data_IF_686188801541
#
_entry.id   IF_686188801541
#
_cell.length_a   1.000
_cell.length_b   1.000
_cell.length_c   1.000
_cell.angle_alpha   90.00
_cell.angle_beta   90.00
_cell.angle_gamma   90.00
#
_symmetry.space_group_name_H-M   'P 1'
#
loop_
_entity.id
_entity.type
_entity.pdbx_description
1 polymer ?
#
# COMPACT_ATOMS: atom_id res chain seq x y z
N UNK A 1 -18.05 53.18 12.33
CA UNK A 1 -17.54 52.33 11.31
C UNK A 1 -16.48 50.72 11.29
N UNK A 2 -17.71 50.12 10.94
CA UNK A 2 -17.48 48.26 11.44
C UNK A 2 -16.48 47.67 10.13
N UNK A 3 -14.67 47.35 10.45
CA UNK A 3 -14.41 46.54 9.70
C UNK A 3 -14.86 45.80 9.55
N UNK A 4 -15.28 44.84 8.75
CA UNK A 4 -15.33 43.41 8.07
C UNK A 4 -14.41 42.51 8.83
N UNK A 5 -15.43 41.39 9.56
CA UNK A 5 -14.37 40.29 10.37
C UNK A 5 -14.09 39.64 8.39
N UNK A 6 -12.89 39.49 8.36
CA UNK A 6 -12.48 38.24 7.36
C UNK A 6 -12.51 37.11 8.13
N UNK A 7 -13.92 36.87 7.70
CA UNK A 7 -13.84 35.26 8.06
C UNK A 7 -13.11 34.10 6.95
N UNK A 8 -11.91 33.82 7.88
CA UNK A 8 -11.77 32.79 7.08
C UNK A 8 -12.31 31.82 5.95
N UNK A 9 -12.14 30.96 4.91
CA UNK A 9 -12.95 30.19 4.00
C UNK A 9 -13.66 29.64 4.90
N UNK A 10 -14.53 29.41 4.68
CA UNK A 10 -15.44 27.95 5.15
C UNK A 10 -15.73 26.99 5.10
N UNK A 11 -15.42 26.18 6.24
CA UNK A 11 -15.24 24.69 5.72
C UNK A 11 -15.96 24.18 4.14
N UNK A 12 -17.09 24.67 3.58
CA UNK A 12 -17.34 24.31 2.56
C UNK A 12 -16.61 24.84 1.05
N UNK A 13 -15.56 25.94 1.23
CA UNK A 13 -15.07 26.61 0.31
C UNK A 13 -13.60 25.75 0.06
N UNK A 14 -13.15 25.93 -1.29
CA UNK A 14 -11.79 25.41 -2.23
C UNK A 14 -11.07 26.89 -1.16
N UNK A 15 -9.66 25.53 -0.49
CA UNK A 15 -8.34 26.43 -0.02
C UNK A 15 -8.05 27.45 -1.05
N UNK A 16 -8.38 27.07 -2.64
CA UNK A 16 -7.25 27.91 -3.45
C UNK A 16 -8.23 28.02 -4.93
N UNK A 17 -8.02 28.76 -5.79
CA UNK A 17 -8.98 28.37 -6.89
C UNK A 17 -9.03 27.34 -7.34
N UNK A 18 -10.40 27.12 -7.89
CA UNK A 18 -10.65 25.83 -7.95
C UNK A 18 -10.17 25.28 -9.15
N UNK A 19 -9.67 25.36 -10.32
CA UNK A 19 -8.15 25.32 -11.20
C UNK A 19 -7.49 25.04 -10.76
N UNK A 20 -6.86 25.52 -9.28
CA UNK A 20 -5.30 25.28 -8.59
C UNK A 20 -5.60 23.86 -8.45
N UNK A 21 -6.53 24.01 -7.50
CA UNK A 21 -7.60 22.45 -6.62
C UNK A 21 -7.15 21.47 -7.39
N UNK A 22 -7.81 21.40 -8.41
CA UNK A 22 -7.84 20.28 -9.66
C UNK A 22 -6.43 20.04 -10.23
N UNK A 23 -5.94 21.03 -10.82
CA UNK A 23 -4.54 20.98 -10.97
C UNK A 23 -3.47 20.17 -10.23
N UNK A 24 -3.88 20.78 -8.93
CA UNK A 24 -2.78 20.05 -7.79
C UNK A 24 -3.16 18.75 -7.70
N UNK A 25 -4.44 17.96 -7.48
CA UNK A 25 -5.37 17.02 -7.57
C UNK A 25 -5.00 16.06 -8.91
N UNK A 26 -5.02 16.33 -10.01
CA UNK A 26 -4.55 15.77 -11.32
C UNK A 26 -3.43 15.38 -10.99
N UNK A 27 -1.54 16.34 -10.45
CA UNK A 27 -0.51 16.10 -10.49
C UNK A 27 -0.07 15.02 -9.56
N UNK A 28 -1.56 15.47 -8.09
CA UNK A 28 -0.93 13.87 -6.96
C UNK A 28 -1.81 12.57 -7.52
N UNK A 29 -2.61 12.83 -7.79
CA UNK A 29 -3.47 11.30 -8.72
C UNK A 29 -2.32 10.78 -9.72
N UNK A 30 -1.74 11.63 -10.44
CA UNK A 30 -0.93 11.32 -11.48
C UNK A 30 0.52 10.47 -10.47
N UNK A 31 1.10 11.38 -9.66
CA UNK A 31 2.05 11.03 -8.88
C UNK A 31 2.15 9.59 -8.03
N UNK A 32 0.38 9.02 -7.73
CA UNK A 32 -0.04 8.33 -7.08
C UNK A 32 0.22 6.78 -8.13
N UNK A 33 -0.46 6.95 -9.35
CA UNK A 33 -0.44 5.82 -10.38
C UNK A 33 1.34 5.67 -10.62
N UNK A 34 2.19 6.60 -10.90
CA UNK A 34 3.35 6.52 -11.31
C UNK A 34 4.24 5.57 -9.80
N UNK A 35 3.57 5.84 -8.74
CA UNK A 35 4.27 5.29 -7.57
C UNK A 35 4.04 3.98 -7.62
N UNK A 36 2.99 3.68 -8.16
CA UNK A 36 2.47 1.88 -7.94
C UNK A 36 2.66 1.57 -9.21
N UNK A 37 2.73 2.16 -10.59
CA UNK A 37 3.46 1.58 -11.86
C UNK A 37 5.35 1.01 -11.62
N UNK A 38 5.63 1.90 -10.66
CA UNK A 38 7.35 1.91 -10.82
C UNK A 38 7.38 0.39 -9.78
N UNK A 39 6.52 0.29 -8.82
CA UNK A 39 6.56 -0.65 -7.80
C UNK A 39 6.41 -1.88 -8.37
N UNK A 40 5.43 -2.12 -9.15
CA UNK A 40 4.83 -2.98 -9.98
C UNK A 40 5.68 -3.58 -11.38
N UNK A 41 6.33 -2.28 -12.02
CA UNK A 41 7.01 -2.79 -13.48
C UNK A 41 7.47 -4.09 -13.02
N UNK A 42 8.59 -4.13 -11.83
CA UNK A 42 10.05 -4.84 -11.16
C UNK A 42 9.61 -6.66 -11.61
N UNK A 43 8.22 -6.62 -11.34
CA UNK A 43 7.96 -8.39 -10.62
C UNK A 43 7.46 -8.71 -12.26
N UNK A 44 7.41 -7.97 -13.00
CA UNK A 44 7.27 -8.61 -14.80
C UNK A 44 8.77 -8.52 -15.48
N UNK A 45 9.46 -8.04 -14.81
CA UNK A 45 11.05 -7.98 -15.19
C UNK A 45 11.88 -9.29 -14.92
N UNK A 46 11.38 -9.82 -14.07
CA UNK A 46 12.39 -11.27 -13.29
C UNK A 46 12.75 -12.44 -13.66
N UNK A 47 11.80 -12.68 -14.94
CA UNK A 47 12.51 -13.45 -15.60
C UNK A 47 13.42 -13.71 -16.36
N UNK A 48 13.39 -12.01 -17.09
CA UNK A 48 14.61 -11.34 -17.67
C UNK A 48 15.73 -11.03 -17.03
N UNK A 49 15.68 -10.42 -15.68
CA UNK A 49 16.30 -10.09 -14.92
C UNK A 49 17.53 -11.30 -14.53
N UNK A 50 16.45 -12.40 -14.12
CA UNK A 50 17.21 -13.82 -13.87
C UNK A 50 18.05 -14.26 -14.77
N UNK A 51 17.22 -14.10 -16.30
CA UNK A 51 18.00 -14.62 -17.79
C UNK A 51 19.71 -13.93 -17.80
N UNK A 52 19.19 -12.72 -17.06
CA UNK A 52 21.25 -11.63 -18.17
C UNK A 52 21.82 -12.05 -16.89
N UNK A 53 21.27 -11.67 -15.50
CA UNK A 53 22.17 -11.57 -14.72
C UNK A 53 22.31 -13.13 -13.41
N UNK A 54 21.77 -13.90 -13.55
CA UNK A 54 21.48 -15.40 -13.09
C UNK A 54 21.38 -14.72 -11.75
N UNK A 55 19.97 -13.81 -11.13
CA UNK A 55 20.05 -13.91 -10.20
C UNK A 55 19.36 -14.72 -9.51
N UNK A 56 19.36 -15.36 -8.20
CA UNK A 56 18.34 -16.12 -7.36
C UNK A 56 17.35 -15.84 -7.04
N UNK A 57 15.95 -16.15 -6.60
CA UNK A 57 14.88 -16.09 -6.69
C UNK A 57 14.80 -15.26 -4.92
N UNK A 58 15.66 -15.33 -4.11
CA UNK A 58 15.46 -14.44 -2.98
C UNK A 58 16.51 -13.13 -3.50
N UNK A 59 16.91 -12.64 -4.38
CA UNK A 59 17.83 -11.85 -4.99
C UNK A 59 16.50 -10.86 -5.74
N UNK A 60 15.57 -11.29 -6.27
CA UNK A 60 14.82 -10.52 -7.08
C UNK A 60 13.18 -10.73 -5.93
N UNK A 61 13.20 -11.49 -4.74
CA UNK A 61 11.83 -10.64 -4.37
C UNK A 61 12.56 -9.81 -2.89
N UNK A 62 13.95 -9.35 -3.03
CA UNK A 62 14.73 -9.13 -1.96
C UNK A 62 14.64 -7.24 -2.34
N UNK A 63 14.51 -7.30 -3.89
CA UNK A 63 14.55 -5.76 -4.78
C UNK A 63 13.39 -5.17 -4.74
N UNK A 64 11.90 -6.45 -4.81
CA UNK A 64 10.69 -5.70 -4.32
C UNK A 64 10.64 -5.42 -2.64
N UNK A 65 11.24 -6.00 -1.92
CA UNK A 65 11.20 -6.22 -0.19
C UNK A 65 11.93 -4.72 0.04
N UNK A 66 12.63 -4.57 -0.63
CA UNK A 66 13.71 -3.13 0.20
C UNK A 66 13.13 -1.98 0.41
N UNK A 67 12.02 -2.04 -0.91
CA UNK A 67 11.07 -0.76 -0.86
C UNK A 67 10.48 -0.38 -0.05
N UNK A 68 9.80 -1.77 0.56
CA UNK A 68 8.51 -1.97 1.67
C UNK A 68 9.18 -1.62 2.76
N UNK A 69 10.52 -2.04 3.28
CA UNK A 69 11.33 -1.86 4.46
C UNK A 69 11.30 -0.20 4.69
N UNK A 70 12.11 0.00 3.64
CA UNK A 70 12.35 1.81 3.48
C UNK A 70 11.11 2.31 3.86
N UNK A 71 9.97 2.28 3.06
CA UNK A 71 8.81 2.62 3.43
C UNK A 71 8.29 2.79 5.26
N UNK A 72 8.13 1.84 5.44
CA UNK A 72 7.61 1.66 6.25
C UNK A 72 8.23 1.95 7.74
N UNK A 73 10.15 2.11 7.62
CA UNK A 73 10.91 2.39 8.30
C UNK A 73 10.85 4.53 8.43
N UNK A 74 10.80 5.19 7.22
CA UNK A 74 11.09 6.33 7.02
C UNK A 74 9.62 7.01 6.60
N UNK A 75 8.78 6.35 6.41
CA UNK A 75 7.25 6.67 6.01
C UNK A 75 6.53 8.11 7.66
N UNK A 76 7.05 7.48 8.64
CA UNK A 76 6.48 8.56 9.47
C UNK A 76 7.44 9.89 10.07
N UNK A 77 8.87 9.48 9.56
CA UNK A 77 9.71 10.77 10.14
C UNK A 77 9.30 11.77 9.02
N UNK A 78 9.21 11.17 7.41
CA UNK A 78 8.91 11.75 6.25
C UNK A 78 7.86 12.15 6.05
N UNK A 79 6.80 12.05 6.54
CA UNK A 79 5.75 12.25 6.76
C UNK A 79 5.48 13.67 8.00
N UNK A 80 6.38 13.51 9.11
CA UNK A 80 6.13 14.58 10.00
C UNK A 80 7.19 15.80 9.28
N UNK A 81 7.87 15.59 8.92
CA UNK A 81 8.90 16.73 7.65
C UNK A 81 8.34 17.21 7.09
N UNK A 82 7.00 17.36 6.34
CA UNK A 82 6.39 17.35 5.58
C UNK A 82 5.36 18.21 6.11
N UNK A 83 4.43 17.85 7.11
CA UNK A 83 3.91 18.66 8.28
C UNK A 83 4.36 20.03 8.38
N UNK A 84 5.90 19.82 8.63
CA UNK A 84 6.39 21.02 9.31
C UNK A 84 6.91 21.94 8.84
N UNK A 85 7.32 21.68 7.16
CA UNK A 85 7.80 22.46 6.18
C UNK A 85 6.93 22.92 5.46
N UNK A 86 6.23 22.29 4.02
CA UNK A 86 5.64 21.78 2.89
C UNK A 86 5.02 20.93 2.89
N UNK A 87 4.06 20.83 2.43
CA UNK A 87 3.22 19.49 1.90
C UNK A 87 3.75 19.64 0.53
N UNK A 88 3.40 20.53 -0.06
CA UNK A 88 3.82 20.55 -1.83
C UNK A 88 5.01 20.62 -2.03
N UNK A 89 6.16 21.28 -1.05
CA UNK A 89 7.60 20.90 -1.51
C UNK A 89 8.23 19.45 -1.38
N UNK A 90 7.59 19.42 -0.22
CA UNK A 90 7.91 17.82 0.23
C UNK A 90 7.41 16.74 -0.60
N UNK A 91 6.45 16.71 -1.55
CA UNK A 91 5.87 16.04 -2.59
C UNK A 91 6.46 16.29 -4.10
N UNK A 92 7.28 17.36 -3.94
CA UNK A 92 8.26 17.86 -5.33
C UNK A 92 9.41 17.14 -5.08
N UNK A 93 10.35 16.98 -3.81
CA UNK A 93 11.31 16.77 -3.04
C UNK A 93 11.01 15.27 -3.25
N UNK A 94 10.32 14.55 -3.06
CA UNK A 94 9.62 12.88 -2.48
C UNK A 94 9.56 12.32 -4.27
N UNK A 95 8.88 13.02 -5.13
CA UNK A 95 8.47 12.79 -6.62
C UNK A 95 10.12 12.76 -7.13
N UNK A 96 10.88 13.70 -7.28
CA UNK A 96 11.91 13.72 -7.41
C UNK A 96 13.07 12.89 -7.30
N UNK A 97 13.01 12.22 -5.60
CA UNK A 97 14.10 11.39 -5.27
C UNK A 97 13.66 10.23 -5.71
N UNK A 98 12.11 9.81 -5.92
CA UNK A 98 11.83 8.10 -6.39
C UNK A 98 12.49 8.22 -8.02
N UNK A 99 11.90 9.48 -8.71
CA UNK A 99 11.90 9.29 -10.17
C UNK A 99 13.72 9.44 -10.67
N UNK A 100 14.69 9.64 -9.86
CA UNK A 100 15.66 9.54 -10.31
C UNK A 100 16.65 8.78 -9.91
N UNK A 101 15.85 7.96 -8.88
CA UNK A 101 16.17 6.48 -8.05
C UNK A 101 15.96 5.78 -9.27
N UNK A 102 14.57 5.51 -9.83
CA UNK A 102 14.13 4.88 -11.29
C UNK A 102 14.63 5.13 -12.14
N UNK A 103 15.24 6.07 -12.55
CA UNK A 103 16.43 6.83 -14.13
C UNK A 103 17.33 5.86 -13.98
N UNK A 104 17.86 6.08 -12.33
CA UNK A 104 19.09 5.44 -12.30
C UNK A 104 19.40 3.56 -12.10
N UNK A 105 17.97 3.01 -11.44
CA UNK A 105 17.80 1.58 -12.14
C UNK A 105 18.31 1.04 -13.62
N UNK A 106 18.37 2.28 -14.41
CA UNK A 106 18.39 1.44 -15.72
C UNK A 106 19.87 1.61 -15.99
N UNK A 107 20.49 2.31 -15.61
CA UNK A 107 22.47 2.28 -15.34
C UNK A 107 23.23 1.51 -14.21
N UNK A 108 22.29 0.40 -13.91
CA UNK A 108 22.86 -0.47 -12.67
C UNK A 108 23.48 -1.69 -13.33
N UNK A 109 24.83 -2.08 -13.25
CA UNK A 109 25.60 -3.30 -13.60
C UNK A 109 25.79 -4.19 -12.81
N UNK A 110 24.77 -4.28 -11.95
CA UNK A 110 25.02 -5.37 -10.92
C UNK A 110 23.73 -5.23 -9.81
N UNK A 111 23.64 -6.87 -8.88
CA UNK A 111 22.44 -6.68 -8.40
C UNK A 111 22.93 -5.60 -7.03
N UNK A 112 24.24 -4.83 -6.24
CA UNK A 112 24.22 -4.19 -5.10
C UNK A 112 23.55 -3.06 -5.82
N UNK A 113 24.23 -2.66 -6.47
CA UNK A 113 23.60 -0.80 -7.47
C UNK A 113 22.20 -0.86 -7.28
N UNK A 114 21.72 -1.87 -7.92
CA UNK A 114 20.18 -2.29 -8.29
C UNK A 114 19.55 -2.16 -7.31
N UNK A 115 19.85 -2.59 -6.11
CA UNK A 115 19.62 -2.65 -4.57
C UNK A 115 19.51 -1.61 -3.93
N UNK A 116 20.64 -0.75 -4.14
CA UNK A 116 20.58 0.20 -3.60
C UNK A 116 19.82 1.68 -3.96
N UNK A 117 19.99 1.53 -5.38
CA UNK A 117 18.81 2.61 -6.14
C UNK A 117 17.40 2.17 -6.01
N UNK A 118 16.94 0.62 -5.47
CA UNK A 118 15.40 0.03 -5.56
C UNK A 118 15.03 0.99 -3.34
N UNK A 119 16.40 0.89 -2.91
CA UNK A 119 16.11 1.27 -1.55
C UNK A 119 15.92 2.96 -1.24
N UNK A 120 16.07 3.45 -2.30
CA UNK A 120 16.50 5.06 -2.66
C UNK A 120 15.15 5.36 -3.33
N UNK A 121 14.57 4.40 -3.98
CA UNK A 121 13.41 4.83 -4.69
C UNK A 121 12.28 4.24 -3.25
N UNK A 122 12.50 3.69 -2.75
CA UNK A 122 11.79 3.56 -1.46
C UNK A 122 11.70 4.65 -0.52
N UNK A 123 12.71 5.46 -0.44
CA UNK A 123 13.11 6.35 0.68
C UNK A 123 12.15 7.52 0.09
N UNK A 124 11.91 8.26 -1.23
CA UNK A 124 11.56 8.73 -2.40
C UNK A 124 10.07 8.72 -1.96
N UNK A 125 9.31 7.65 -2.19
CA UNK A 125 7.80 6.69 -2.11
C UNK A 125 7.01 7.59 -0.34
N UNK A 126 8.65 7.49 0.68
CA UNK A 126 7.96 7.16 1.69
C UNK A 126 7.79 8.40 2.45
N UNK A 127 6.18 8.48 2.74
CA UNK A 127 5.14 9.22 2.98
C UNK A 127 4.28 9.51 2.19
N UNK A 128 4.49 9.77 1.24
CA UNK A 128 3.76 9.86 -0.27
C UNK A 128 2.20 9.72 -0.33
N UNK A 129 1.80 9.09 0.13
CA UNK A 129 0.24 8.54 0.32
C UNK A 129 -0.13 9.73 1.32
N UNK A 130 0.40 9.30 2.40
CA UNK A 130 0.00 10.33 3.92
C UNK A 130 -0.36 11.98 3.19
N UNK A 131 1.22 12.40 2.77
CA UNK A 131 1.09 13.89 2.37
C UNK A 131 0.07 13.82 1.41
N UNK A 132 0.11 12.82 0.60
CA UNK A 132 -1.01 13.15 -0.64
C UNK A 132 -2.49 13.26 -0.20
N UNK A 133 -2.51 12.65 0.27
CA UNK A 133 -4.50 12.44 1.32
C UNK A 133 -4.40 13.95 1.99
N UNK A 134 -3.45 13.97 2.88
CA UNK A 134 -3.70 14.97 3.27
C UNK A 134 -3.78 16.53 3.31
N UNK A 135 -2.75 16.47 1.81
CA UNK A 135 -2.94 18.09 0.94
C UNK A 135 -4.32 18.03 0.11
N UNK A 136 -5.13 16.54 -0.16
CA UNK A 136 -6.69 16.92 -0.95
C UNK A 136 -7.30 16.94 0.00
N UNK A 137 -7.75 16.44 0.86
CA UNK A 137 -8.30 16.69 2.02
C UNK A 137 -8.21 18.40 2.89
N UNK A 138 -7.19 18.90 2.63
CA UNK A 138 -7.01 20.38 2.47
C UNK A 138 -7.44 21.52 1.69
N UNK A 139 -7.40 20.93 0.57
CA UNK A 139 -7.52 21.89 -0.77
C UNK A 139 -8.83 21.98 -1.22
N UNK A 140 -9.75 20.85 -0.93
CA UNK A 140 -11.11 20.22 -1.26
C UNK A 140 -11.79 20.53 -0.09
N UNK A 141 -13.46 21.26 -0.78
CA UNK A 141 -14.70 21.52 0.73
C UNK A 141 -14.78 20.07 1.17
N UNK A 142 -15.82 19.52 2.05
CA UNK A 142 -15.81 18.53 2.73
C UNK A 142 -16.41 17.34 1.58
N UNK A 143 -17.54 18.13 1.11
CA UNK A 143 -18.64 16.92 0.34
C UNK A 143 -17.59 16.71 -0.77
N UNK A 144 -16.29 16.87 -1.10
CA UNK A 144 -15.70 16.23 -2.02
C UNK A 144 -14.56 15.02 -1.87
N UNK A 145 -13.71 15.60 -0.30
CA UNK A 145 -12.90 14.86 -0.18
C UNK A 145 -13.06 13.00 -0.01
N UNK A 146 -13.91 12.49 0.51
CA UNK A 146 -14.59 11.03 0.05
C UNK A 146 -14.12 10.81 -1.35
N UNK A 147 -15.11 11.60 -2.23
CA UNK A 147 -14.59 10.86 -3.78
C UNK A 147 -13.52 11.03 -4.33
N UNK A 148 -12.67 12.53 -3.88
CA UNK A 148 -11.21 12.68 -4.08
C UNK A 148 -10.18 11.78 -3.48
N UNK A 149 -10.18 11.20 -2.14
CA UNK A 149 -9.43 10.64 -1.44
C UNK A 149 -9.65 8.73 -2.03
N UNK A 150 -11.10 8.48 -2.71
CA UNK A 150 -10.93 7.43 -3.25
C UNK A 150 -10.51 7.32 -4.55
N UNK A 151 -10.37 8.14 -5.21
CA UNK A 151 -10.16 8.42 -6.67
C UNK A 151 -8.87 8.08 -6.48
N UNK A 152 -7.56 8.93 -5.81
CA UNK A 152 -6.56 9.05 -5.51
C UNK A 152 -5.87 7.26 -4.53
N UNK A 153 -6.61 6.79 -3.96
CA UNK A 153 -6.05 5.71 -3.45
C UNK A 153 -6.81 4.17 -4.85
N UNK A 154 -7.73 4.69 -5.69
CA UNK A 154 -7.89 3.90 -7.03
C UNK A 154 -6.58 4.21 -7.71
N UNK A 155 -5.53 4.95 -7.79
CA UNK A 155 -4.76 5.18 -8.54
C UNK A 155 -3.67 4.00 -8.45
N UNK A 156 -3.41 3.75 -7.18
CA UNK A 156 -2.98 2.14 -6.60
C UNK A 156 -3.19 1.14 -7.36
N UNK A 157 -4.46 0.87 -7.36
CA UNK A 157 -4.76 0.02 -7.96
C UNK A 157 -4.29 0.16 -9.68
N UNK A 158 -4.62 1.34 -10.43
CA UNK A 158 -4.71 1.13 -11.95
C UNK A 158 -2.93 0.68 -11.90
N UNK A 159 -2.25 1.98 -11.53
CA UNK A 159 -0.85 2.18 -10.98
C UNK A 159 -0.39 0.53 -11.34
N UNK A 160 -0.62 -0.33 -9.94
CA UNK A 160 -0.69 -1.77 -9.88
C UNK A 160 -0.63 -2.64 -11.44
N UNK A 161 -1.42 -2.56 -12.01
CA UNK A 161 -1.72 -2.96 -13.42
C UNK A 161 -1.41 -2.38 -14.23
N UNK A 162 -1.46 -1.33 -14.27
CA UNK A 162 -0.07 -0.81 -16.03
C UNK A 162 1.37 -0.88 -15.54
N UNK A 163 1.73 -1.19 -14.28
CA UNK A 163 3.22 -1.49 -13.81
C UNK A 163 3.33 -2.90 -14.43
N UNK A 164 2.43 -3.81 -13.82
CA UNK A 164 2.74 -5.32 -14.36
C UNK A 164 2.81 -5.10 -15.95
N UNK A 165 1.71 -5.02 -16.77
CA UNK A 165 1.53 -4.79 -18.35
C UNK A 165 2.66 -4.11 -18.59
N UNK A 166 3.21 -2.65 -18.54
CA UNK A 166 4.23 -2.16 -19.02
C UNK A 166 5.33 -2.41 -18.88
N UNK A 167 5.76 -3.13 -17.91
CA UNK A 167 7.21 -3.98 -17.66
C UNK A 167 7.30 -5.02 -18.47
N UNK A 168 6.56 -5.95 -18.42
CA UNK A 168 6.56 -7.07 -19.55
C UNK A 168 6.63 -6.66 -21.11
N UNK A 169 5.94 -5.60 -21.48
CA UNK A 169 5.59 -5.02 -22.84
C UNK A 169 6.87 -4.54 -23.13
N UNK A 170 7.60 -3.44 -22.27
CA UNK A 170 8.58 -2.40 -22.92
C UNK A 170 9.91 -3.78 -22.64
N UNK A 171 10.12 -4.25 -21.30
CA UNK A 171 11.21 -5.72 -21.49
C UNK A 171 11.18 -6.13 -22.83
N UNK A 172 10.16 -6.98 -22.89
CA UNK A 172 10.07 -7.60 -24.57
C UNK A 172 10.76 -6.73 -25.86
N UNK A 173 10.36 -5.67 -26.01
CA UNK A 173 10.91 -5.08 -26.89
C UNK A 173 12.56 -4.41 -26.84
N UNK A 174 12.63 -3.40 -25.70
CA UNK A 174 13.97 -2.77 -25.26
C UNK A 174 14.66 -3.16 -24.40
N UNK A 175 14.40 -4.47 -23.68
CA UNK A 175 15.16 -5.23 -22.77
C UNK A 175 14.39 -4.28 -21.32
N UNK A 176 14.80 -5.10 -20.29
CA UNK A 176 14.42 -4.77 -18.89
C UNK A 176 14.71 -3.66 -18.42
N UNK A 177 15.93 -3.23 -18.17
CA UNK A 177 16.42 -1.53 -18.07
C UNK A 177 15.87 -0.65 -18.56
N UNK A 178 14.94 -0.88 -19.74
CA UNK A 178 14.55 0.35 -20.49
C UNK A 178 12.99 0.60 -19.53
N UNK A 179 12.34 -0.34 -18.70
CA UNK A 179 11.23 -0.06 -18.18
C UNK A 179 11.41 0.95 -17.07
N UNK A 180 12.71 0.91 -16.04
CA UNK A 180 12.64 1.66 -15.22
C UNK A 180 12.92 3.16 -15.89
N UNK A 181 13.66 3.45 -17.04
CA UNK A 181 13.28 4.56 -17.65
C UNK A 181 11.79 5.33 -17.91
N UNK A 182 11.81 4.50 -18.47
CA UNK A 182 9.89 4.26 -19.27
C UNK A 182 9.16 5.21 -18.05
N UNK A 183 9.17 4.55 -16.61
CA UNK A 183 8.20 4.96 -15.69
C UNK A 183 9.04 6.27 -14.87
N UNK A 184 10.19 6.28 -14.57
CA UNK A 184 11.14 6.79 -13.98
C UNK A 184 10.98 8.64 -15.17
N UNK A 185 11.00 8.81 -16.06
CA UNK A 185 11.05 9.86 -16.91
C UNK A 185 9.68 10.48 -16.36
N UNK A 186 8.68 9.74 -16.62
CA UNK A 186 7.35 10.33 -16.84
C UNK A 186 7.26 11.21 -14.97
N UNK A 187 7.30 10.21 -14.31
CA UNK A 187 7.62 10.47 -12.63
C UNK A 187 8.44 11.84 -12.69
N UNK A 188 9.17 12.25 -12.88
CA UNK A 188 10.50 12.92 -13.17
C UNK A 188 9.52 14.44 -13.45
N UNK A 189 9.15 14.25 -14.90
CA UNK A 189 7.77 15.24 -15.16
C UNK A 189 7.09 15.85 -14.56
N UNK A 190 6.05 15.35 -14.41
CA UNK A 190 5.21 15.15 -13.11
C UNK A 190 5.90 15.84 -11.82
N UNK A 191 7.11 15.22 -11.54
CA UNK A 191 7.34 16.28 -10.34
C UNK A 191 7.65 17.35 -10.59
N UNK A 192 8.47 18.06 -11.51
CA UNK A 192 9.02 18.87 -11.82
C UNK A 192 7.58 19.73 -12.49
N UNK A 193 6.39 19.67 -13.34
CA UNK A 193 5.20 20.18 -13.18
C UNK A 193 4.55 20.36 -11.48
N UNK A 194 4.74 19.73 -11.12
CA UNK A 194 4.30 19.22 -9.50
C UNK A 194 4.89 20.91 -8.80
N UNK A 195 5.50 21.41 -8.91
CA UNK A 195 6.40 22.77 -8.82
C UNK A 195 5.28 24.42 -8.80
N UNK A 196 4.77 23.64 -10.32
CA UNK A 196 3.22 24.40 -10.12
C UNK A 196 2.41 25.14 -9.17
N UNK A 197 2.32 23.80 -8.33
CA UNK A 197 1.20 23.49 -7.75
C UNK A 197 1.35 24.90 -6.56
N UNK A 198 0.42 25.27 -6.63
CA UNK A 198 0.40 26.64 -5.54
C UNK A 198 0.77 26.07 -3.59
N UNK A 199 1.73 26.49 -3.12
CA UNK A 199 2.06 26.61 -1.51
C UNK A 199 0.63 26.94 -1.23
N UNK A 200 0.73 26.45 0.06
CA UNK A 200 -0.09 27.27 1.16
C UNK A 200 0.23 26.68 2.45
N UNK A 201 0.17 27.83 3.38
CA UNK A 201 0.90 27.44 4.92
C UNK A 201 -0.13 26.74 5.75
N UNK A 202 0.38 25.61 5.52
CA UNK A 202 0.32 24.86 7.12
C UNK A 202 -0.06 25.17 8.44
N UNK A 203 -1.01 25.03 8.90
CA UNK A 203 -1.11 25.22 10.35
C UNK A 203 -0.15 25.71 10.93
N UNK A 204 0.54 26.90 11.72
CA UNK A 204 1.59 26.28 12.58
C UNK A 204 1.39 25.68 14.01
N UNK A 205 2.24 24.67 13.92
CA UNK A 205 2.22 23.75 15.18
C UNK A 205 2.95 24.33 15.95
N UNK A 206 3.48 25.45 15.82
CA UNK A 206 3.97 26.43 16.63
C UNK A 206 3.17 26.53 18.38
N UNK A 207 1.76 27.07 17.23
CA UNK A 207 0.93 28.39 18.07
C UNK A 207 0.09 27.17 18.81
N UNK A 208 0.22 25.76 18.88
CA UNK A 208 -0.62 24.66 19.66
C UNK A 208 -0.01 24.79 20.82
N UNK A 209 1.60 24.66 20.74
CA UNK A 209 2.11 23.74 21.95
C UNK A 209 2.55 24.74 22.88
N UNK A 210 2.14 26.09 22.62
CA UNK A 210 2.22 27.33 23.76
C UNK A 210 1.32 26.85 24.87
N UNK A 211 0.00 25.60 25.12
CA UNK A 211 -0.18 25.64 26.16
C UNK A 211 -0.12 23.74 27.10
N UNK A 212 1.08 23.96 27.74
CA UNK A 212 1.70 23.07 28.09
C UNK A 212 2.21 22.10 28.11
N UNK A 213 3.40 21.67 29.23
CA UNK A 213 4.57 20.54 28.61
C UNK A 213 5.22 20.28 26.91
N UNK A 214 6.22 20.56 27.19
CA UNK A 214 7.28 20.36 26.17
C UNK A 214 7.71 18.80 25.93
N UNK A 215 6.56 17.44 26.23
CA UNK A 215 6.83 16.38 25.93
C UNK A 215 7.65 15.91 24.70
N UNK A 216 8.88 15.47 25.00
CA UNK A 216 9.75 15.05 24.02
C UNK A 216 8.90 14.33 22.93
N UNK A 217 8.98 14.39 21.28
CA UNK A 217 8.41 13.34 20.46
C UNK A 217 8.33 11.74 20.54
N UNK A 218 9.56 11.67 21.41
CA UNK A 218 10.01 10.05 21.38
C UNK A 218 9.16 9.34 22.51
N UNK A 219 8.63 10.62 23.16
CA UNK A 219 7.64 10.22 24.70
C UNK A 219 6.67 10.19 24.24
N UNK A 220 6.15 11.15 23.19
CA UNK A 220 4.69 10.44 23.22
C UNK A 220 4.59 9.68 22.11
N UNK A 221 5.43 9.58 20.79
CA UNK A 221 5.22 8.27 20.47
C UNK A 221 5.31 7.02 21.13
N UNK A 222 6.02 7.01 21.92
CA UNK A 222 6.55 5.61 22.94
C UNK A 222 5.33 5.30 23.83
N UNK A 223 4.58 6.59 24.09
CA UNK A 223 3.62 6.45 24.71
C UNK A 223 2.17 6.40 24.22
N UNK A 224 2.00 6.14 22.79
CA UNK A 224 1.12 6.50 21.76
C UNK A 224 1.46 4.63 21.57
N UNK A 225 2.40 4.13 20.89
CA UNK A 225 2.48 3.05 21.31
C UNK A 225 2.02 2.14 21.84
N UNK A 226 2.97 2.28 22.77
CA UNK A 226 2.29 1.54 24.19
C UNK A 226 0.74 1.54 24.76
N UNK A 227 0.10 2.57 24.46
CA UNK A 227 -1.61 2.44 24.66
C UNK A 227 -2.20 1.65 23.33
N UNK A 228 -1.63 2.20 22.46
CA UNK A 228 -2.37 0.80 21.17
C UNK A 228 -1.52 -0.46 21.27
N UNK A 229 -0.66 -1.27 21.57
CA UNK A 229 -0.56 -2.11 21.72
C UNK A 229 -0.73 -2.90 23.22
N UNK A 230 -1.32 -2.05 23.76
CA UNK A 230 -2.21 -2.40 25.41
C UNK A 230 -3.35 -2.68 24.67
N UNK A 231 -3.79 -2.76 23.10
CA UNK A 231 -5.24 -2.68 22.82
C UNK A 231 -5.07 -4.21 21.95
N UNK A 232 -5.86 -5.09 22.87
CA UNK A 232 -5.58 -6.70 21.79
C UNK A 232 -6.48 -6.91 20.88
N UNK A 233 -7.26 -6.10 20.41
CA UNK A 233 -8.43 -6.31 19.03
C UNK A 233 -7.22 -5.80 18.09
N UNK A 234 -6.78 -4.58 18.02
CA UNK A 234 -5.48 -3.74 17.34
C UNK A 234 -4.49 -4.73 16.93
N UNK A 235 -3.89 -5.12 18.25
CA UNK A 235 -2.41 -6.21 17.66
C UNK A 235 -3.08 -7.36 16.43
N UNK A 236 -3.91 -8.21 16.90
CA UNK A 236 -4.43 -9.57 16.37
C UNK A 236 -5.16 -8.98 14.94
N UNK A 237 -6.01 -7.93 14.82
CA UNK A 237 -6.00 -7.45 13.80
C UNK A 237 -5.15 -6.92 12.22
N UNK A 238 -4.07 -6.50 13.01
CA UNK A 238 -2.46 -6.23 12.31
C UNK A 238 -2.02 -6.98 11.99
N UNK A 239 -1.42 -8.07 12.75
CA UNK A 239 -1.05 -9.54 12.81
C UNK A 239 -2.08 -9.87 11.63
N UNK A 240 -3.39 -10.36 11.59
CA UNK A 240 -3.94 -10.77 10.47
C UNK A 240 -3.53 -10.29 9.38
N UNK A 241 -4.02 -8.95 9.43
CA UNK A 241 -3.81 -8.21 8.06
C UNK A 241 -2.65 -8.56 7.53
N UNK A 242 -1.45 -8.56 8.14
CA UNK A 242 0.17 -8.54 7.56
C UNK A 242 0.63 -9.91 7.33
N UNK A 243 -0.19 -11.00 7.77
CA UNK A 243 -0.43 -12.41 7.47
C UNK A 243 -0.69 -12.74 5.97
N UNK A 244 -2.07 -12.07 5.92
CA UNK A 244 -3.05 -12.12 4.46
C UNK A 244 -2.25 -11.53 3.48
N UNK A 245 -1.23 -9.97 4.04
CA UNK A 245 -0.88 -9.32 2.93
C UNK A 245 0.66 -9.94 2.58
N UNK A 246 0.98 -11.00 3.40
CA UNK A 246 1.81 -11.97 2.76
C UNK A 246 1.66 -12.81 1.63
N UNK A 247 0.69 -13.06 1.74
CA UNK A 247 -0.23 -14.01 0.54
C UNK A 247 -0.31 -13.19 -0.72
N UNK A 248 -1.27 -12.08 -0.67
CA UNK A 248 -1.69 -11.14 -1.38
C UNK A 248 0.11 -10.64 -2.14
N UNK A 249 0.87 -10.13 -1.65
CA UNK A 249 2.05 -9.44 -1.91
C UNK A 249 3.21 -10.84 -2.91
N UNK A 250 3.41 -11.92 -2.33
CA UNK A 250 3.94 -13.34 -2.60
C UNK A 250 3.40 -13.43 -4.19
N UNK A 251 2.08 -13.29 -4.26
CA UNK A 251 1.13 -13.90 -5.59
C UNK A 251 1.24 -12.58 -6.56
N UNK A 252 1.34 -11.24 -5.61
CA UNK A 252 1.32 -10.62 -6.71
C UNK A 252 3.13 -10.38 -7.55
N UNK A 253 3.69 -10.73 -6.79
CA UNK A 253 5.35 -10.57 -7.19
C UNK A 253 5.85 -11.70 -7.98
N UNK A 254 5.43 -13.01 -8.18
CA UNK A 254 5.84 -13.99 -8.39
C UNK A 254 5.19 -14.69 -9.50
N UNK A 255 3.83 -14.27 -9.86
CA UNK A 255 2.83 -14.93 -10.74
C UNK A 255 3.51 -15.10 -11.82
N UNK A 256 3.88 -13.90 -12.08
CA UNK A 256 4.55 -13.57 -13.98
C UNK A 256 5.76 -14.87 -13.76
N UNK A 257 6.37 -14.88 -13.06
CA UNK A 257 7.53 -15.90 -12.91
C UNK A 257 6.99 -17.65 -13.20
N UNK A 258 6.24 -17.82 -12.25
CA UNK A 258 5.35 -18.59 -12.28
C UNK A 258 5.01 -18.85 -13.54
N UNK A 259 4.12 -18.18 -14.30
CA UNK A 259 3.50 -18.43 -15.40
C UNK A 259 4.29 -18.68 -16.98
N UNK A 260 5.74 -17.88 -16.70
CA UNK A 260 6.82 -18.07 -17.31
C UNK A 260 7.40 -19.66 -17.41
N UNK A 261 7.56 -19.58 -16.24
CA UNK A 261 8.22 -21.16 -16.17
C UNK A 261 7.57 -22.49 -16.18
N UNK A 262 6.30 -22.60 -15.69
CA UNK A 262 5.17 -23.50 -16.04
C UNK A 262 4.37 -23.64 -16.58
N UNK A 263 3.83 -22.58 -17.05
CA UNK A 263 2.93 -22.27 -18.17
C UNK A 263 3.53 -22.35 -19.58
N UNK A 264 5.14 -22.02 -19.38
CA UNK A 264 5.83 -22.28 -20.77
C UNK A 264 5.57 -20.75 -21.36
N UNK A 265 4.57 -19.68 -21.06
CA UNK A 265 4.44 -18.69 -21.50
C UNK A 265 5.33 -17.30 -22.03
N UNK A 266 5.78 -16.96 -23.11
CA UNK A 266 6.25 -15.92 -23.02
C UNK A 266 6.15 -14.98 -22.16
N UNK A 267 7.87 -14.18 -21.24
CA UNK A 267 7.28 -13.69 -19.97
C UNK A 267 6.70 -12.29 -20.13
N UNK A 268 6.03 -11.50 -21.01
CA UNK A 268 5.21 -10.45 -21.97
C UNK A 268 4.21 -10.75 -21.70
N UNK A 269 3.67 -12.21 -22.02
CA UNK A 269 2.10 -12.65 -22.11
C UNK A 269 2.00 -13.27 -20.68
N UNK A 270 3.23 -13.70 -20.02
CA UNK A 270 2.66 -13.91 -18.20
C UNK A 270 2.36 -12.65 -17.65
N UNK A 271 3.09 -11.63 -18.08
CA UNK A 271 2.87 -9.97 -17.76
C UNK A 271 1.34 -9.52 -17.76
N UNK A 272 0.99 -10.09 -18.94
CA UNK A 272 -0.47 -9.73 -19.22
C UNK A 272 -1.56 -10.59 -18.45
N UNK A 273 -1.49 -11.81 -18.64
CA UNK A 273 -1.81 -13.03 -17.64
C UNK A 273 -1.86 -12.31 -15.97
N UNK A 274 -0.70 -12.41 -15.38
CA UNK A 274 -0.58 -11.94 -13.97
C UNK A 274 -1.39 -10.56 -13.83
N UNK A 275 -1.46 -9.16 -14.92
CA UNK A 275 -1.92 -8.24 -14.75
C UNK A 275 -3.97 -8.29 -14.21
N UNK A 276 -4.36 -9.17 -15.33
CA UNK A 276 -5.48 -9.67 -14.86
C UNK A 276 -6.05 -10.26 -13.43
N UNK A 277 -5.52 -11.07 -12.73
CA UNK A 277 -5.37 -11.30 -11.63
C UNK A 277 -4.72 -9.89 -10.26
N UNK A 278 -4.48 -9.29 -11.04
CA UNK A 278 -4.28 -8.23 -10.32
C UNK A 278 -5.42 -7.22 -9.98
N UNK A 279 -6.08 -7.10 -11.56
CA UNK A 279 -6.88 -6.70 -11.88
C UNK A 279 -8.26 -7.34 -10.88
N UNK A 280 -8.51 -8.76 -10.85
CA UNK A 280 -9.18 -9.51 -9.93
C UNK A 280 -9.09 -9.03 -8.36
N UNK A 281 -8.08 -9.06 -8.09
CA UNK A 281 -7.61 -8.28 -6.66
C UNK A 281 -7.78 -7.18 -6.03
N UNK A 282 -7.99 -6.38 -7.55
CA UNK A 282 -8.63 -4.45 -7.19
C UNK A 282 -10.02 -4.62 -6.95
N UNK A 283 -10.63 -5.59 -7.95
CA UNK A 283 -11.99 -5.74 -7.86
C UNK A 283 -12.77 -6.59 -7.08
N UNK A 284 -11.78 -7.42 -6.40
CA UNK A 284 -12.36 -8.06 -5.32
C UNK A 284 -12.65 -7.30 -3.98
N UNK A 285 -11.31 -6.36 -3.63
CA UNK A 285 -11.03 -5.37 -2.76
C UNK A 285 -12.12 -4.56 -2.11
N UNK A 286 -12.86 -4.05 -3.41
CA UNK A 286 -14.09 -3.35 -3.30
C UNK A 286 -15.22 -4.16 -3.40
N UNK A 287 -15.68 -5.02 -3.43
CA UNK A 287 -16.96 -6.33 -3.63
C UNK A 287 -16.54 -6.59 -2.23
N UNK A 288 -15.32 -7.20 -1.27
CA UNK A 288 -15.36 -7.60 -0.21
C UNK A 288 -15.78 -6.91 0.80
N UNK A 289 -15.16 -5.33 0.54
CA UNK A 289 -15.17 -4.27 1.03
C UNK A 289 -16.88 -4.24 1.71
N UNK A 290 -16.92 -3.92 0.35
CA UNK A 290 -18.53 -3.10 0.73
C UNK A 290 -19.79 -4.55 0.82
N UNK A 291 -19.53 -5.64 0.57
CA UNK A 291 -20.28 -7.04 0.99
C UNK A 291 -19.89 -7.41 2.55
N UNK A 292 -18.80 -7.49 2.72
CA UNK A 292 -18.41 -7.65 4.50
C UNK A 292 -19.24 -6.73 5.16
N UNK A 293 -19.20 -5.13 4.87
CA UNK A 293 -19.65 -3.86 5.86
C UNK A 293 -21.65 -3.87 5.75
N UNK A 294 -21.86 -4.67 4.21
CA UNK A 294 -23.19 -4.64 4.67
C UNK A 294 -24.03 -6.19 5.72
N UNK A 295 -23.10 -7.24 5.18
CA UNK A 295 -23.39 -7.92 6.12
C UNK A 295 -23.14 -8.03 7.65
N UNK A 296 -21.88 -7.34 7.92
CA UNK A 296 -21.79 -7.39 9.30
C UNK A 296 -22.49 -5.84 10.15
N UNK A 297 -23.46 -5.43 10.11
CA UNK A 297 -24.74 -4.47 10.30
C UNK A 297 -25.14 -4.66 11.07
N UNK A 298 -24.65 -4.30 12.37
CA UNK A 298 -25.05 -4.31 13.79
C UNK A 298 -24.59 -5.57 14.38
N UNK A 299 -23.70 -6.50 13.84
CA UNK A 299 -22.98 -7.55 14.64
C UNK A 299 -21.13 -7.11 14.29
N UNK A 300 -20.70 -6.41 15.05
CA UNK A 300 -19.32 -6.28 15.04
C UNK A 300 -18.34 -7.68 14.99
N UNK A 301 -18.59 -8.38 15.65
CA UNK A 301 -17.83 -10.30 15.31
C UNK A 301 -17.89 -10.68 14.03
N UNK A 302 -19.24 -10.42 13.38
CA UNK A 302 -19.57 -10.99 12.10
C UNK A 302 -18.37 -10.24 10.53
N UNK A 303 -17.68 -9.43 11.14
CA UNK A 303 -17.13 -8.72 10.14
C UNK A 303 -15.81 -9.33 10.32
N UNK A 304 -14.73 -9.32 11.77
CA UNK A 304 -14.10 -10.32 11.28
C UNK A 304 -14.18 -11.89 11.05
N UNK A 305 -15.44 -12.53 11.60
CA UNK A 305 -15.76 -13.80 11.28
C UNK A 305 -15.39 -14.81 9.64
N UNK A 306 -16.11 -13.34 8.94
CA UNK A 306 -16.20 -13.38 7.76
C UNK A 306 -15.09 -13.05 6.88
N UNK A 307 -13.90 -12.32 7.48
CA UNK A 307 -12.80 -12.06 6.86
C UNK A 307 -11.97 -13.41 6.76
N UNK A 308 -11.92 -13.60 8.14
CA UNK A 308 -11.40 -15.16 8.55
C UNK A 308 -12.07 -16.68 8.04
N UNK A 309 -13.14 -16.13 7.30
CA UNK A 309 -13.34 -17.37 6.29
C UNK A 309 -12.68 -17.18 5.29
N UNK A 310 -12.78 -15.69 4.65
CA UNK A 310 -11.97 -15.12 3.27
C UNK A 310 -10.71 -15.78 3.12
N UNK A 311 -9.89 -15.37 4.30
CA UNK A 311 -8.71 -15.76 4.20
C UNK A 311 -8.51 -17.59 4.28
N UNK A 312 -8.92 -18.39 4.61
CA UNK A 312 -9.36 -19.72 4.52
C UNK A 312 -9.84 -20.18 3.20
N UNK A 313 -10.54 -19.72 2.40
CA UNK A 313 -11.36 -19.70 1.58
C UNK A 313 -9.80 -19.34 0.22
N UNK A 314 -8.81 -18.49 0.84
CA UNK A 314 -7.97 -17.81 -0.12
C UNK A 314 -7.13 -18.98 -0.39
N UNK A 315 -6.34 -19.19 0.87
CA UNK A 315 -5.80 -20.55 1.33
C UNK A 315 -6.32 -21.84 0.48
N UNK A 316 -7.62 -22.22 0.79
CA UNK A 316 -7.89 -23.54 0.09
C UNK A 316 -7.30 -23.40 -1.43
N UNK A 317 -7.95 -21.97 -1.96
CA UNK A 317 -7.93 -22.12 -3.39
C UNK A 317 -6.70 -22.08 -3.56
N UNK A 318 -5.39 -21.17 -3.43
CA UNK A 318 -4.27 -21.11 -3.64
C UNK A 318 -3.39 -22.62 -3.86
N UNK A 319 -4.00 -23.58 -2.40
CA UNK A 319 -3.32 -24.71 -1.98
C UNK A 319 -3.74 -25.63 -3.33
N UNK A 320 -5.11 -25.52 -3.39
CA UNK A 320 -5.86 -26.20 -5.19
C UNK A 320 -5.00 -25.88 -5.89
N UNK A 321 -5.01 -24.78 -6.45
CA UNK A 321 -4.03 -23.80 -7.55
C UNK A 321 -2.72 -24.41 -7.77
N UNK A 322 -2.01 -24.42 -6.70
CA UNK A 322 -0.48 -24.56 -7.14
C UNK A 322 0.17 -25.57 -6.37
N UNK A 323 -0.38 -26.31 -5.35
CA UNK A 323 -0.44 -27.84 -5.03
C UNK A 323 -0.78 -29.25 -5.77
N UNK A 324 -1.84 -28.73 -5.97
CA UNK A 324 -2.89 -29.81 -6.98
C UNK A 324 -3.31 -30.39 -8.07
N UNK A 325 -3.27 -28.33 -8.98
CA UNK A 325 -3.58 -29.01 -9.96
C UNK A 325 -2.16 -28.75 -11.01
N UNK A 326 -2.04 -29.30 -12.58
CA UNK A 326 -1.32 -29.38 -13.25
C UNK A 326 -1.63 -27.94 -14.01
N UNK A 327 -0.66 -27.63 -14.51
CA UNK A 327 -0.60 -26.09 -15.37
C UNK A 327 -1.38 -25.84 -16.57
N UNK A 328 -2.25 -25.12 -16.83
CA UNK A 328 -3.74 -25.22 -17.50
C UNK A 328 -4.54 -24.06 -17.27
N UNK A 329 -5.58 -23.84 -18.60
CA UNK A 329 -6.56 -22.97 -18.13
C UNK A 329 -7.00 -22.94 -17.01
N UNK A 330 -7.39 -24.33 -16.32
CA UNK A 330 -8.27 -24.44 -15.20
C UNK A 330 -7.18 -23.95 -14.46
N UNK A 331 -5.99 -24.10 -14.01
CA UNK A 331 -5.53 -23.63 -12.75
C UNK A 331 -5.66 -22.33 -12.89
N UNK A 332 -5.28 -21.62 -14.23
CA UNK A 332 -4.82 -20.17 -14.22
C UNK A 332 -6.58 -19.68 -13.63
N UNK A 333 -7.59 -20.23 -13.94
CA UNK A 333 -8.88 -19.64 -13.78
C UNK A 333 -8.75 -19.93 -12.31
N UNK A 334 -8.63 -21.12 -11.37
CA UNK A 334 -8.46 -20.80 -10.11
C UNK A 334 -7.51 -19.65 -9.21
N UNK A 335 -6.30 -19.36 -10.25
CA UNK A 335 -5.37 -18.46 -9.66
C UNK A 335 -6.62 -17.11 -10.21
N UNK A 336 -7.28 -17.04 -10.82
CA UNK A 336 -7.36 -15.77 -11.07
C UNK A 336 -9.19 -15.47 -9.96
N UNK A 337 -9.61 -16.48 -9.84
CA UNK A 337 -10.43 -16.43 -8.30
C UNK A 337 -9.98 -16.27 -7.17
N UNK A 338 -8.80 -16.85 -7.13
CA UNK A 338 -7.99 -16.71 -5.82
C UNK A 338 -7.83 -15.07 -5.74
N UNK A 339 -7.18 -14.67 -6.80
CA UNK A 339 -6.71 -13.32 -6.93
C UNK A 339 -8.07 -12.44 -6.38
N UNK A 340 -8.96 -12.70 -6.78
CA UNK A 340 -10.63 -11.77 -6.18
C UNK A 340 -10.83 -11.89 -5.11
N UNK A 341 -10.76 -13.06 -4.51
CA UNK A 341 -10.58 -13.22 -3.09
C UNK A 341 -9.69 -12.95 -1.85
N UNK A 342 -8.51 -13.08 -1.93
CA UNK A 342 -7.10 -12.37 -1.66
C UNK A 342 -7.00 -11.08 -0.88
N UNK A 343 -7.80 -10.38 -1.88
CA UNK A 343 -7.68 -8.54 -1.11
C UNK A 343 -8.68 -8.03 0.12
N UNK A 344 -9.74 -9.36 0.32
CA UNK A 344 -10.74 -9.26 1.28
C UNK A 344 -10.77 -8.46 3.11
N UNK A 345 -9.30 -8.17 2.84
CA UNK A 345 -9.35 -7.76 4.14
C UNK A 345 -8.77 -6.03 4.56
N UNK A 346 -8.74 -5.98 3.10
CA UNK A 346 -8.54 -4.09 2.80
C UNK A 346 -8.94 -3.24 3.64
N UNK A 347 -10.36 -3.36 3.45
CA UNK A 347 -11.56 -2.09 3.87
C UNK A 347 -11.67 -2.63 5.41
N UNK A 348 -12.45 -3.40 5.46
CA UNK A 348 -13.13 -4.41 6.52
C UNK A 348 -11.79 -4.41 8.05
N UNK A 349 -10.76 -4.36 7.54
CA UNK A 349 -9.63 -4.45 8.72
C UNK A 349 -9.44 -3.39 9.35
N UNK A 350 -9.30 -2.11 8.45
CA UNK A 350 -9.25 -0.61 8.51
C UNK A 350 -10.16 0.04 9.30
N UNK A 351 -11.64 -0.54 8.87
CA UNK A 351 -12.75 -0.10 9.86
C UNK A 351 -12.81 -0.43 11.68
N UNK A 352 -12.22 -1.74 11.26
CA UNK A 352 -11.81 -2.78 13.05
C UNK A 352 -11.06 -1.83 14.03
N UNK A 353 -10.12 -1.38 12.90
CA UNK A 353 -9.11 -1.05 13.65
C UNK A 353 -9.81 0.66 14.27
N UNK A 354 -10.58 1.56 13.35
CA UNK A 354 -10.90 2.45 13.33
C UNK A 354 -12.04 2.87 14.76
N UNK A 355 -13.16 1.27 14.70
CA UNK A 355 -13.92 0.78 15.96
C UNK A 355 -13.14 0.73 17.06
N UNK A 356 -12.11 0.56 17.21
CA UNK A 356 -11.23 0.09 18.74
C UNK A 356 -10.26 1.10 18.79
N UNK A 357 -10.20 2.36 18.23
CA UNK A 357 -9.79 3.55 18.87
C UNK A 357 -10.27 4.83 19.32
N UNK A 358 -9.68 5.16 19.90
CA UNK A 358 -10.40 7.08 20.10
C UNK A 358 -10.57 7.78 18.85
N UNK A 359 -11.42 8.89 18.55
CA UNK A 359 -11.70 9.02 16.98
C UNK A 359 -10.53 10.49 17.19
N UNK A 360 -9.87 11.08 18.03
CA UNK A 360 -8.32 11.53 18.21
C UNK A 360 -7.31 10.44 17.68
N UNK A 361 -7.23 9.24 17.79
CA UNK A 361 -5.66 8.40 17.55
C UNK A 361 -5.92 8.12 15.96
N UNK A 362 -7.25 8.21 15.28
CA UNK A 362 -7.76 7.25 14.16
C UNK A 362 -6.60 7.19 13.17
N UNK A 363 -5.58 8.34 13.32
CA UNK A 363 -4.96 8.54 12.02
C UNK A 363 -3.40 7.95 12.83
N UNK A 364 -3.35 7.88 13.84
CA UNK A 364 -1.89 6.99 14.63
C UNK A 364 -2.53 5.35 14.18
N UNK A 365 -3.64 4.93 14.59
CA UNK A 365 -3.87 3.60 14.27
C UNK A 365 -3.94 3.09 13.22
N UNK A 366 -4.71 4.27 12.02
CA UNK A 366 -3.75 3.74 10.47
C UNK A 366 -2.66 3.98 10.49
N UNK A 367 -1.57 4.38 11.00
CA UNK A 367 -0.54 4.44 10.75
C UNK A 367 0.63 3.27 11.12
N UNK A 368 -0.44 2.45 12.72
CA UNK A 368 -0.03 1.37 13.20
C UNK A 368 0.08 0.13 12.10
N UNK A 369 -1.28 0.24 11.05
CA UNK A 369 -1.69 -0.89 10.46
C UNK A 369 -0.71 -0.63 9.18
N UNK A 370 -0.93 0.63 8.63
CA UNK A 370 0.09 0.43 7.87
C UNK A 370 1.63 0.15 7.83
N UNK A 371 2.10 0.56 9.15
CA UNK A 371 3.38 -0.03 9.43
C UNK A 371 3.38 -1.67 9.14
N UNK A 372 2.53 -2.18 10.26
CA UNK A 372 2.40 -3.43 10.13
C UNK A 372 2.25 -4.38 8.60
N UNK A 373 1.39 -3.77 7.94
CA UNK A 373 1.43 -4.33 6.50
C UNK A 373 2.87 -4.17 5.72
N UNK A 374 3.19 -2.90 5.61
CA UNK A 374 4.81 -2.73 4.91
C UNK A 374 5.52 -3.49 5.67
N UNK A 375 6.06 -3.56 6.56
CA UNK A 375 7.04 -4.28 7.17
C UNK A 375 7.10 -5.94 7.20
N UNK A 376 5.88 -6.27 7.73
CA UNK A 376 5.35 -7.75 7.71
C UNK A 376 4.55 -8.25 6.70
N UNK A 377 4.00 -7.49 6.31
CA UNK A 377 3.23 -8.10 5.16
C UNK A 377 4.13 -8.21 3.53
N UNK A 378 3.50 -6.73 3.06
CA UNK A 378 4.62 -6.47 2.34
C UNK A 378 6.52 -6.71 1.79
N UNK A 379 7.08 -6.58 2.29
CA UNK A 379 8.07 -6.82 2.42
C UNK A 379 8.95 -8.42 3.01
N UNK A 380 7.33 -8.72 3.70
CA UNK A 380 8.54 -10.43 3.93
C UNK A 380 7.73 -11.08 2.74
N UNK A 381 6.37 -11.25 2.57
CA UNK A 381 5.52 -12.20 1.36
C UNK A 381 7.08 -12.12 0.04
N UNK A 382 7.62 -11.03 -0.56
CA UNK A 382 7.95 -11.48 -1.80
C UNK A 382 9.43 -12.13 -2.03
N UNK A 383 10.19 -11.40 -0.44
CA UNK A 383 11.12 -12.16 -0.04
C UNK A 383 11.61 -13.96 0.33
N UNK A 384 10.58 -14.21 1.34
CA UNK A 384 10.46 -15.35 1.81
C UNK A 384 9.65 -16.62 0.52
N UNK A 385 8.78 -15.94 -0.25
CA UNK A 385 8.71 -16.48 -1.33
C UNK A 385 9.82 -17.11 -2.57
N UNK A 386 10.47 -15.97 -2.63
CA UNK A 386 11.74 -15.79 -3.18
C UNK A 386 13.04 -17.39 -2.89
N UNK A 387 13.08 -17.27 -1.18
CA UNK A 387 14.30 -17.62 -0.12
C UNK A 387 13.46 -19.17 -0.50
N UNK A 388 12.56 -19.68 -0.27
CA UNK A 388 11.63 -21.02 -0.36
C UNK A 388 11.84 -21.35 -1.90
N UNK A 389 11.67 -20.93 -2.49
CA UNK A 389 11.72 -20.82 -4.41
C UNK A 389 13.05 -21.37 -4.85
N UNK A 390 14.15 -20.86 -3.95
CA UNK A 390 15.68 -21.12 -4.65
C UNK A 390 15.81 -22.51 -3.40
N UNK A 391 14.96 -22.75 -2.56
CA UNK A 391 15.01 -24.07 -1.60
C UNK A 391 14.46 -25.03 -2.00
N UNK A 392 12.96 -25.22 -2.65
CA UNK A 392 11.90 -26.06 -2.65
C UNK A 392 11.35 -25.59 -3.81
N UNK A 393 11.69 -25.12 -5.20
CA UNK A 393 11.48 -24.47 -6.39
C UNK A 393 10.01 -24.05 -6.14
N UNK A 394 9.74 -22.74 -7.17
CA UNK A 394 8.59 -21.45 -7.06
C UNK A 394 7.52 -22.25 -6.76
N UNK A 395 7.24 -23.49 -7.41
CA UNK A 395 5.43 -24.10 -7.14
C UNK A 395 5.70 -24.22 -6.03
N UNK A 396 6.13 -25.13 -5.52
CA UNK A 396 6.04 -25.66 -3.71
C UNK A 396 6.16 -24.34 -3.12
N UNK A 397 7.18 -23.35 -3.19
CA UNK A 397 6.88 -22.25 -2.10
C UNK A 397 5.38 -21.11 -2.70
N UNK A 398 4.88 -21.04 -3.81
CA UNK A 398 3.80 -20.95 -3.82
C UNK A 398 2.34 -21.76 -3.53
N UNK A 399 2.59 -22.98 -3.18
CA UNK A 399 1.41 -23.79 -2.40
C UNK A 399 1.70 -23.19 -1.04
N UNK A 400 2.98 -23.39 -0.59
CA UNK A 400 3.22 -23.18 1.12
C UNK A 400 2.57 -21.46 1.62
N UNK A 401 3.18 -20.44 0.98
CA UNK A 401 2.74 -19.01 1.24
C UNK A 401 1.26 -19.02 1.53
N UNK A 402 0.17 -19.66 0.88
CA UNK A 402 -1.28 -19.28 1.13
C UNK A 402 -1.27 -20.20 2.46
N UNK A 403 -0.77 -20.65 3.76
CA UNK A 403 -0.49 -21.01 4.85
C UNK A 403 -0.54 -20.28 5.45
N UNK A 404 -0.34 -18.86 5.78
CA UNK A 404 -0.06 -17.72 6.17
C UNK A 404 -1.70 -17.32 6.39
N UNK A 405 -2.52 -17.70 5.56
CA UNK A 405 -4.14 -17.26 5.53
C UNK A 405 -4.92 -18.28 6.60
N UNK A 406 -4.15 -19.52 6.94
CA UNK A 406 -4.27 -19.71 8.30
C UNK A 406 -4.04 -19.34 9.60
N UNK A 407 -2.66 -18.55 9.60
CA UNK A 407 -2.23 -17.73 10.44
C UNK A 407 -3.37 -15.95 10.65
N UNK A 408 -3.63 -15.66 9.42
CA UNK A 408 -4.51 -14.52 9.56
C UNK A 408 -5.65 -14.98 9.67
N UNK A 409 -6.38 -16.06 10.16
CA UNK A 409 -7.78 -16.34 10.36
C UNK A 409 -7.75 -16.62 12.02
N UNK A 410 -7.13 -17.33 12.09
CA UNK A 410 -6.41 -17.29 13.56
C UNK A 410 -6.55 -15.88 14.27
N UNK A 411 -5.57 -15.60 13.84
CA UNK A 411 -5.38 -13.67 14.28
C UNK A 411 -6.52 -13.03 14.41
N UNK A 412 -7.32 -13.42 13.31
CA UNK A 412 -8.78 -12.03 13.54
C UNK A 412 -9.58 -13.19 14.43
N UNK A 413 -9.60 -14.29 14.49
CA UNK A 413 -10.67 -15.27 15.67
C UNK A 413 -10.49 -14.72 16.91
N UNK A 414 -8.74 -14.24 16.93
CA UNK A 414 -8.41 -14.35 18.42
C UNK A 414 -8.78 -12.40 18.71
N UNK A 415 -8.73 -11.86 17.59
CA UNK A 415 -9.38 -10.35 17.50
C UNK A 415 -10.99 -10.35 17.55
N UNK A 416 -11.57 -11.53 17.50
CA UNK A 416 -13.29 -11.13 17.68
C UNK A 416 -13.35 -10.90 19.67
N UNK A 417 -12.68 -12.16 20.21
CA UNK A 417 -12.67 -12.03 21.43
C UNK A 417 -12.33 -10.77 22.28
N UNK A 418 -11.65 -9.91 21.72
CA UNK A 418 -12.06 -8.81 22.61
C UNK A 418 -12.56 -7.59 22.12
N UNK A 419 -12.79 -7.37 20.80
CA UNK A 419 -13.71 -6.62 20.24
C UNK A 419 -14.63 -5.63 20.63
N UNK A 420 -15.58 -6.25 21.11
CA UNK A 420 -16.92 -6.27 21.74
C UNK A 420 -15.94 -5.59 23.00
N UNK A 421 -15.39 -5.86 23.90
CA UNK A 421 -14.87 -5.07 25.12
C UNK A 421 -13.66 -3.51 24.83
N UNK A 422 -12.81 -3.79 23.40
CA UNK A 422 -12.17 -2.55 22.88
C UNK A 422 -12.68 -1.76 22.02
N UNK A 423 -14.32 -2.06 22.19
CA UNK A 423 -14.93 -1.05 21.61
C UNK A 423 -16.16 -0.40 22.57
N UNK A 424 -16.46 -1.01 23.22
CA UNK A 424 -17.00 -0.42 24.61
C UNK A 424 -16.13 0.90 24.96
N UNK A 425 -15.22 0.64 25.52
CA UNK A 425 -13.99 1.22 26.04
C UNK A 425 -13.91 2.30 26.08
N UNK A 426 -14.29 2.35 23.93
CA UNK A 426 -13.59 3.78 23.37
C UNK A 426 -15.59 4.50 23.50
N UNK A 427 -15.85 3.48 23.39
CA UNK A 427 -17.80 4.30 23.33
C UNK A 427 -18.24 4.92 24.43
N UNK A 428 -17.67 4.48 25.68
CA UNK A 428 -17.63 5.44 27.11
C UNK A 428 -17.15 6.50 26.94
N UNK A 429 -16.14 7.52 26.26
CA UNK A 429 -15.77 8.34 26.04
C UNK A 429 -16.60 9.37 25.08
N UNK A 430 -17.59 10.06 25.45
CA UNK A 430 -18.07 10.99 24.79
C UNK A 430 -16.71 12.37 24.36
N UNK A 431 -17.16 12.57 23.61
CA UNK A 431 -16.27 13.35 22.78
C UNK A 431 -17.29 14.74 23.71
N UNK A 432 -17.45 16.13 24.42
CA UNK A 432 -17.70 16.84 24.67
C UNK A 432 -17.41 17.47 23.27
N UNK A 433 -18.49 18.11 22.25
CA UNK A 433 -18.66 18.71 21.65
C UNK A 433 -18.63 20.38 22.44
N UNK A 434 -17.82 21.20 22.71
CA UNK A 434 -17.54 22.47 22.82
C UNK A 434 -17.09 23.01 21.40
#
# INVERSE_FOLDING_TARGET
MHLPHDAGPGNDDYLVSRRQAWFAFAMTFGLMLFDYIDRQVIVSLFPYMKADWALSDKQLGGLVSVISVVVATLGLPVALLADRFSRVKSVVVMATVWSLASITCMFTRNYGQLFAARALVGAGEAGYGSVGAALIASLFPRRLRSALLGAFFAAASLGSVAGVLLGGAIAARWGWQAAFGAVGIPGLVLALLYMAVRDYKTVDIQNATQSGTQQSVGTLVRRTVSQLAGNRTLVWACSGAAMQLIVVSSIWSWLPSFLNRYHGVAADQAARQAALVVLAGAIGGFIWGTLVDRCALGRAKLRLAIVAGLCLLTMAIFLAAFGLMAAGPAQFGLIVLGGFVMACTVGPISAVVFDVIHPAMRATGAAVLSLAQNLLGLAVGPFLTGWLSDLLGLSTALSLVPLFGLLAALAFVRAMRSYESDMQAVAGIRVSAD
#
